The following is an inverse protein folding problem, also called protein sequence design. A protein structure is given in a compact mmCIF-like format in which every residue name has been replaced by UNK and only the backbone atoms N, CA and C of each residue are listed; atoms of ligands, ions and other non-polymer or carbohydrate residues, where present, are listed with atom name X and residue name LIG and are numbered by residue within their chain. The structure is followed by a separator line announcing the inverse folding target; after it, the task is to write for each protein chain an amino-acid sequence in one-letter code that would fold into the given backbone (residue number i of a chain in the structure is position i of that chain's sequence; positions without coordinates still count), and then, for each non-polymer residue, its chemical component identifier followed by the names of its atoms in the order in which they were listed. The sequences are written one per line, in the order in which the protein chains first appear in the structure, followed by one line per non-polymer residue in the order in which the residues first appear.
data_IF_031879400806
#
_entry.id   IF_031879400806
#
_cell.length_a   1.000
_cell.length_b   1.000
_cell.length_c   1.000
_cell.angle_alpha   90.00
_cell.angle_beta   90.00
_cell.angle_gamma   90.00
#
_symmetry.space_group_name_H-M   'P 1'
#
loop_
_entity.id
_entity.type
_entity.pdbx_description
1 polymer ?
#
# COMPACT_ATOMS: atom_id res chain seq x y z
N UNK A 1 -19.04 11.11 -2.65
CA UNK A 1 -17.57 12.03 -1.93
C UNK A 1 -16.64 10.22 -2.06
N UNK A 2 -15.36 10.55 -2.68
CA UNK A 2 -14.46 9.57 -3.11
C UNK A 2 -14.13 9.05 -2.46
N UNK A 3 -13.69 7.56 -2.09
CA UNK A 3 -13.53 6.87 -0.83
C UNK A 3 -12.04 6.69 -1.72
N UNK A 4 -11.26 6.72 -0.67
CA UNK A 4 -9.58 6.17 -1.09
C UNK A 4 -9.72 4.79 -0.01
N UNK A 5 -8.73 3.96 -0.85
CA UNK A 5 -8.16 2.82 0.39
C UNK A 5 -6.71 2.75 0.21
N UNK A 6 -6.22 2.06 0.79
CA UNK A 6 -4.62 1.98 1.46
C UNK A 6 -4.35 0.76 1.63
N UNK A 7 -3.85 -0.21 0.72
CA UNK A 7 -3.41 -1.60 0.97
C UNK A 7 -1.67 -1.17 0.72
N UNK A 8 -1.01 -2.34 1.52
CA UNK A 8 0.43 -2.54 1.82
C UNK A 8 0.61 -3.46 0.67
N UNK A 9 1.90 -3.30 -0.46
CA UNK A 9 2.41 -4.19 -0.55
C UNK A 9 3.94 -4.43 -0.30
N UNK A 10 3.83 -5.63 0.13
CA UNK A 10 5.74 -6.06 0.45
C UNK A 10 6.06 -6.84 -0.57
N UNK A 11 7.54 -6.46 -1.11
CA UNK A 11 7.95 -6.78 -2.23
C UNK A 11 9.30 -6.81 -1.93
N UNK A 12 9.64 -8.03 -2.28
CA UNK A 12 11.70 -8.91 -1.88
C UNK A 12 12.55 -7.68 -2.67
N UNK A 13 13.27 -7.56 -1.72
CA UNK A 13 14.88 -6.72 -2.30
C UNK A 13 14.96 -7.40 -3.61
N UNK A 14 15.85 -5.94 -4.28
CA UNK A 14 15.32 -4.47 -4.30
C UNK A 14 14.80 -4.12 -6.11
N UNK A 15 13.74 -3.13 -5.71
CA UNK A 15 13.06 -2.63 -6.81
C UNK A 15 13.87 -1.63 -7.67
N UNK A 16 14.75 -1.92 -8.70
CA UNK A 16 15.34 -0.73 -9.55
C UNK A 16 15.19 0.70 -9.17
N UNK A 17 16.14 1.73 -8.94
CA UNK A 17 15.39 3.53 -8.77
C UNK A 17 14.97 3.75 -9.52
N UNK A 18 15.27 3.64 -10.82
CA UNK A 18 14.48 4.13 -12.47
C UNK A 18 12.96 3.86 -11.96
N UNK A 19 12.52 2.31 -12.02
CA UNK A 19 11.23 2.35 -11.66
C UNK A 19 10.54 2.68 -10.36
N UNK A 20 10.80 2.67 -9.11
CA UNK A 20 10.95 3.25 -7.97
C UNK A 20 10.32 4.50 -8.48
N UNK A 21 11.34 5.50 -9.03
CA UNK A 21 10.56 6.85 -9.24
C UNK A 21 9.76 7.15 -10.06
N UNK A 22 9.24 6.06 -11.57
CA UNK A 22 8.56 5.98 -12.41
C UNK A 22 7.08 6.20 -11.54
N UNK A 23 7.53 4.68 -10.54
CA UNK A 23 6.36 4.53 -9.67
C UNK A 23 4.92 5.50 -8.70
N UNK A 24 6.12 6.37 -8.39
CA UNK A 24 6.20 7.80 -7.73
C UNK A 24 5.47 9.00 -8.26
N UNK A 25 6.03 8.75 -9.64
CA UNK A 25 5.72 10.36 -10.19
C UNK A 25 5.22 10.06 -11.47
N UNK A 26 4.71 9.11 -12.42
CA UNK A 26 4.42 8.68 -13.30
C UNK A 26 3.00 7.34 -13.48
N UNK A 27 2.80 7.53 -13.15
CA UNK A 27 1.67 6.29 -12.61
C UNK A 27 1.09 5.33 -13.96
N UNK A 28 1.28 6.38 -14.56
CA UNK A 28 0.66 5.75 -16.35
C UNK A 28 1.79 5.11 -17.15
N UNK A 29 3.35 4.85 -16.69
CA UNK A 29 4.69 4.40 -17.43
C UNK A 29 4.52 2.93 -16.81
N UNK A 30 4.89 1.95 -17.37
CA UNK A 30 5.34 0.69 -17.00
C UNK A 30 5.98 0.42 -16.31
N UNK A 31 5.93 -0.17 -15.65
CA UNK A 31 7.55 -0.56 -14.50
C UNK A 31 7.68 -2.33 -14.24
N UNK A 32 7.86 -2.91 -15.56
CA UNK A 32 7.65 -4.39 -15.57
C UNK A 32 8.44 -4.89 -14.45
N UNK A 33 9.60 -4.67 -13.76
CA UNK A 33 9.82 -5.29 -12.89
C UNK A 33 9.47 -5.54 -11.55
N UNK A 34 8.84 -3.59 -11.35
CA UNK A 34 7.99 -3.76 -9.92
C UNK A 34 6.55 -4.27 -10.30
N UNK A 35 6.04 -4.18 -11.75
CA UNK A 35 4.22 -4.70 -11.94
C UNK A 35 4.48 -6.67 -11.89
N UNK A 36 6.17 -6.43 -12.02
CA UNK A 36 5.92 -8.38 -11.95
C UNK A 36 5.99 -8.49 -10.54
N UNK A 37 6.97 -7.55 -9.25
CA UNK A 37 7.11 -8.38 -7.99
C UNK A 37 5.27 -7.98 -7.84
N UNK A 38 5.07 -6.92 -7.79
CA UNK A 38 3.87 -6.66 -7.66
C UNK A 38 2.59 -7.82 -7.70
N UNK A 39 2.45 -8.33 -8.75
CA UNK A 39 1.70 -9.51 -9.21
C UNK A 39 1.80 -10.63 -7.84
N UNK A 40 3.07 -11.03 -7.24
CA UNK A 40 3.59 -11.98 -6.36
C UNK A 40 3.67 -11.21 -4.57
N UNK A 41 3.50 -10.02 -4.83
CA UNK A 41 3.38 -9.42 -3.54
C UNK A 41 2.66 -9.89 -2.21
N UNK A 42 3.25 -9.80 -1.24
CA UNK A 42 2.21 -9.95 0.03
C UNK A 42 1.45 -8.86 0.45
N UNK A 43 0.39 -8.61 0.45
CA UNK A 43 -0.87 -8.27 0.66
C UNK A 43 -1.77 -7.73 2.11
N UNK A 44 -1.64 -6.31 2.56
CA UNK A 44 -2.26 -6.29 3.83
C UNK A 44 -3.34 -5.09 3.25
N UNK A 45 -4.56 -5.08 3.54
CA UNK A 45 -5.30 -3.64 3.70
C UNK A 45 -5.19 -3.49 5.06
N UNK A 46 -4.73 -1.82 4.95
CA UNK A 46 -5.27 -1.11 6.01
C UNK A 46 -6.10 -0.01 6.26
N UNK A 47 -6.95 0.23 5.54
CA UNK A 47 -7.94 0.41 5.96
C UNK A 47 -8.31 1.94 4.77
N UNK A 48 -9.42 2.66 5.19
CA UNK A 48 -10.04 3.32 4.22
C UNK A 48 -9.81 4.96 4.64
N UNK A 49 -10.52 5.75 3.79
CA UNK A 49 -10.49 7.61 4.09
C UNK A 49 -11.46 7.97 3.12
N UNK A 50 -11.70 9.63 3.32
CA UNK A 50 -12.27 10.17 2.62
C UNK A 50 -11.47 11.64 2.55
N UNK A 51 -12.30 12.11 1.87
CA UNK A 51 -11.46 14.34 2.01
C UNK A 51 -11.54 14.87 3.16
N UNK A 52 -12.90 14.48 4.15
CA UNK A 52 -12.59 14.58 5.28
C UNK A 52 -12.13 14.36 6.50
N UNK A 53 -10.97 13.36 6.20
CA UNK A 53 -9.95 12.94 6.87
C UNK A 53 -8.69 13.32 6.46
N UNK A 54 -8.75 13.93 5.34
CA UNK A 54 -7.47 14.84 5.14
C UNK A 54 -7.11 15.93 5.94
N UNK A 55 -5.92 16.24 6.47
CA UNK A 55 -5.25 17.29 6.97
C UNK A 55 -4.31 18.25 6.36
N UNK A 56 -4.64 19.35 6.63
CA UNK A 56 -3.41 20.17 5.60
C UNK A 56 -2.01 20.26 6.22
N UNK A 57 -1.17 19.51 7.38
CA UNK A 57 -0.38 18.74 8.02
C UNK A 57 -0.43 17.56 7.64
N UNK A 58 0.92 17.04 6.53
CA UNK A 58 1.22 15.95 6.18
C UNK A 58 1.03 14.72 7.41
N UNK A 59 0.44 13.40 7.89
CA UNK A 59 0.70 12.70 8.88
C UNK A 59 0.10 13.15 10.04
N UNK A 60 -0.94 14.17 9.78
CA UNK A 60 -1.96 14.77 10.92
C UNK A 60 -3.50 14.46 10.68
N UNK A 61 -3.12 13.37 9.45
CA UNK A 61 -5.03 13.02 9.06
C UNK A 61 -5.18 12.17 10.08
N UNK A 62 -6.88 12.56 9.98
CA UNK A 62 -8.00 11.89 10.45
C UNK A 62 -8.19 10.58 11.03
N UNK A 63 -7.39 9.53 10.05
CA UNK A 63 -7.98 8.50 10.23
C UNK A 63 -6.00 7.73 10.47
N UNK A 64 -6.16 6.63 10.94
CA UNK A 64 -4.85 5.58 10.40
C UNK A 64 -4.70 5.59 9.67
N UNK A 65 -5.11 4.89 8.29
CA UNK A 65 -4.39 4.62 6.85
C UNK A 65 -4.16 5.90 6.44
N UNK A 66 -4.64 7.18 6.37
CA UNK A 66 -4.22 8.06 5.75
C UNK A 66 -2.99 8.95 6.25
N UNK A 67 -2.45 8.92 7.59
CA UNK A 67 -1.47 8.61 8.56
C UNK A 67 -0.37 8.10 7.64
N UNK A 68 -0.63 6.87 7.31
CA UNK A 68 0.73 5.61 7.11
C UNK A 68 0.95 6.09 5.43
N UNK A 69 -0.61 6.58 4.61
CA UNK A 69 -0.26 6.39 3.67
C UNK A 69 0.65 7.69 3.25
N UNK A 70 0.31 9.05 4.13
CA UNK A 70 1.09 10.05 3.89
C UNK A 70 2.56 9.95 4.24
N UNK A 71 3.21 9.11 5.13
CA UNK A 71 4.15 8.82 5.51
C UNK A 71 5.05 8.10 4.99
N UNK A 72 4.42 6.81 4.29
CA UNK A 72 5.52 6.21 2.83
C UNK A 72 5.39 6.69 2.10
N UNK A 73 4.45 7.99 1.38
CA UNK A 73 4.71 9.05 0.38
C UNK A 73 5.92 9.55 0.52
N UNK A 74 5.95 10.32 1.86
CA UNK A 74 6.78 11.03 1.71
C UNK A 74 8.40 10.22 1.99
N UNK A 75 8.71 9.72 2.53
CA UNK A 75 9.70 8.99 2.69
C UNK A 75 10.03 8.19 1.68
N UNK A 76 8.75 8.22 0.34
CA UNK A 76 9.45 7.27 -1.03
C UNK A 76 9.47 8.33 -1.78
N UNK A 77 9.37 9.27 -1.75
CA UNK A 77 9.42 11.17 -2.64
C UNK A 77 10.37 11.78 -2.33
N UNK A 78 10.53 12.57 -1.40
CA UNK A 78 11.71 13.54 -0.79
C UNK A 78 13.15 13.00 -1.06
N UNK A 79 13.53 12.13 -1.08
CA UNK A 79 15.45 12.00 -0.69
C UNK A 79 15.73 10.96 -2.20
N UNK A 80 15.15 10.44 -3.07
CA UNK A 80 15.55 9.57 -4.17
C UNK A 80 14.37 9.14 -4.91
N UNK A 81 13.52 9.49 -4.94
CA UNK A 81 12.30 8.45 -5.37
C UNK A 81 12.36 6.95 -5.21
N UNK A 82 12.37 6.05 -4.21
CA UNK A 82 12.93 4.77 -3.69
C UNK A 82 11.64 4.32 -2.70
N UNK A 83 11.48 2.71 -3.09
CA UNK A 83 10.51 1.79 -2.08
C UNK A 83 11.05 1.78 -0.95
N UNK A 84 10.51 2.47 -0.14
CA UNK A 84 10.73 2.36 1.63
C UNK A 84 11.48 1.24 1.94
N UNK A 85 12.30 0.49 2.44
CA UNK A 85 12.61 -0.39 2.95
C UNK A 85 11.99 -0.48 4.13
N UNK A 86 11.03 -1.74 4.90
CA UNK A 86 10.73 -1.82 5.61
C UNK A 86 11.81 -2.00 7.13
N UNK A 87 12.58 -1.64 7.16
CA UNK A 87 13.18 -1.97 8.56
C UNK A 87 12.77 -1.71 9.83
N UNK A 88 13.28 -2.35 11.41
CA UNK A 88 12.69 -2.22 12.38
C UNK A 88 11.50 -0.41 12.64
N UNK A 89 12.69 0.72 12.47
CA UNK A 89 11.85 1.94 12.69
C UNK A 89 11.26 2.05 12.11
N UNK A 90 10.93 2.09 10.76
CA UNK A 90 9.62 1.86 9.73
C UNK A 90 8.90 1.13 10.27
N UNK A 91 8.93 0.00 10.94
CA UNK A 91 7.31 -0.93 11.02
C UNK A 91 7.23 -0.16 12.44
N UNK A 92 8.23 0.00 13.70
CA UNK A 92 7.30 0.68 14.61
C UNK A 92 6.83 2.33 14.61
N UNK A 93 7.14 2.37 13.85
CA UNK A 93 7.10 4.02 13.23
C UNK A 93 5.56 4.12 12.85
N UNK A 94 4.81 2.83 11.82
CA UNK A 94 4.08 2.40 11.12
C UNK A 94 2.64 2.24 12.26
N UNK A 95 3.20 1.05 12.80
CA UNK A 95 2.58 0.56 14.58
C UNK A 95 2.08 1.84 15.17
N UNK A 96 3.05 2.89 15.41
CA UNK A 96 2.51 3.76 15.84
C UNK A 96 1.48 4.92 15.72
N UNK A 97 1.94 5.30 14.12
CA UNK A 97 0.80 5.69 13.40
C UNK A 97 -0.94 5.05 13.22
N UNK A 98 -0.86 4.05 13.13
CA UNK A 98 -2.05 2.82 13.07
C UNK A 98 -2.71 3.16 14.16
N UNK A 99 -2.33 3.77 15.41
CA UNK A 99 -2.61 3.66 16.72
C UNK A 99 -4.08 4.82 16.92
N UNK A 100 -5.33 4.02 17.23
CA UNK A 100 -6.37 5.09 17.08
C UNK A 100 -6.05 6.97 17.91
N UNK A 101 -6.27 7.92 17.39
CA UNK A 101 -5.93 8.76 18.20
C UNK A 101 -7.93 9.37 18.88
N UNK A 102 -7.29 10.13 19.66
CA UNK A 102 -8.70 11.79 20.18
C UNK A 102 -8.61 12.66 18.60
N UNK A 103 -10.08 12.59 18.04
CA UNK A 103 -10.27 13.10 16.83
C UNK A 103 -10.17 12.66 15.70
N UNK A 104 -9.71 11.36 15.61
CA UNK A 104 -10.12 10.59 14.50
C UNK A 104 -11.48 10.38 13.65
N UNK A 105 -11.95 10.50 12.32
CA UNK A 105 -12.94 10.34 12.14
C UNK A 105 -13.46 8.59 12.40
N UNK A 106 -14.86 8.32 11.99
CA UNK A 106 -15.07 6.93 11.53
C UNK A 106 -14.34 6.57 10.27
N UNK A 107 -13.80 5.49 9.95
CA UNK A 107 -13.14 4.90 8.78
C UNK A 107 -13.30 3.51 8.92
N UNK A 108 -13.26 2.57 7.84
CA UNK A 108 -13.21 1.27 7.87
C UNK A 108 -11.47 0.91 8.57
N UNK A 109 -10.82 0.47 8.90
CA UNK A 109 -10.11 0.21 9.39
C UNK A 109 -9.71 -1.94 9.52
N UNK A 110 -8.44 -2.29 9.42
CA UNK A 110 -8.03 -3.82 9.14
C UNK A 110 -7.50 -3.64 11.24
N UNK A 111 -7.88 -4.88 11.74
CA UNK A 111 -7.22 -5.14 13.04
C UNK A 111 -5.62 -5.08 12.97
N UNK A 112 -4.77 -3.91 14.18
CA UNK A 112 -4.26 -3.66 14.19
C UNK A 112 -2.86 -4.67 14.71
N UNK A 113 -3.16 -5.90 15.17
CA UNK A 113 -2.35 -7.12 15.32
C UNK A 113 -2.10 -7.42 14.09
N UNK A 114 -3.01 -7.79 13.36
CA UNK A 114 -3.39 -8.03 11.50
C UNK A 114 -2.13 -7.24 10.77
N UNK A 115 -2.20 -6.08 11.04
CA UNK A 115 -1.12 -5.19 10.39
C UNK A 115 0.28 -5.05 10.53
N UNK A 116 0.52 -5.14 12.22
CA UNK A 116 1.54 -5.14 13.13
C UNK A 116 2.42 -6.68 12.59
N UNK A 117 1.33 -7.36 12.68
CA UNK A 117 2.22 -9.26 12.41
C UNK A 117 2.83 -9.00 10.60
N UNK A 118 1.77 -8.49 9.54
CA UNK A 118 2.29 -7.99 8.30
C UNK A 118 3.65 -7.85 8.44
N UNK A 119 3.38 -5.93 9.05
CA UNK A 119 4.89 -5.96 8.69
C UNK A 119 5.87 -6.25 9.69
N UNK A 120 6.03 -7.28 10.91
CA UNK A 120 6.67 -7.43 11.63
C UNK A 120 7.22 -9.02 10.31
N UNK A 121 6.54 -9.62 9.82
CA UNK A 121 6.69 -10.80 8.97
C UNK A 121 7.76 -10.53 7.80
N UNK A 122 7.75 -9.15 7.37
CA UNK A 122 8.38 -8.77 5.92
C UNK A 122 9.02 -7.54 6.25
N UNK A 123 10.04 -7.42 7.25
CA UNK A 123 11.00 -6.59 7.80
C UNK A 123 12.40 -7.14 6.37
N UNK A 124 12.95 -5.93 6.39
CA UNK A 124 13.66 -5.77 5.38
C UNK A 124 13.42 -5.92 3.93
N UNK A 125 12.14 -5.77 3.86
CA UNK A 125 11.25 -6.11 1.88
C UNK A 125 10.90 -4.15 1.92
N UNK A 126 10.57 -4.21 0.47
CA UNK A 126 9.80 -2.97 0.35
C UNK A 126 8.80 -2.58 0.35
N UNK A 127 8.36 -1.35 1.03
CA UNK A 127 6.78 -1.68 0.89
C UNK A 127 6.11 0.00 -0.03
N UNK A 128 5.20 -0.86 -0.74
CA UNK A 128 4.34 0.27 -1.62
C UNK A 128 2.95 0.58 -0.94
N UNK A 129 2.63 1.43 -1.34
CA UNK A 129 1.26 1.85 -1.05
C UNK A 129 0.26 1.82 -1.96
N UNK A 130 -0.50 0.82 -2.91
CA UNK A 130 -1.62 0.51 -3.85
C UNK A 130 -3.28 0.42 -3.10
N UNK A 131 -3.92 1.26 -4.09
CA UNK A 131 -5.74 1.52 -3.95
C UNK A 131 -6.39 -0.34 -3.82
N UNK A 132 -5.76 -1.17 -4.60
CA UNK A 132 -6.00 -2.68 -4.33
C UNK A 132 -4.62 -3.78 -4.81
N UNK A 133 -5.24 -5.09 -4.26
CA UNK A 133 -4.17 -5.81 -4.59
C UNK A 133 -4.37 -6.11 -6.42
N UNK A 134 -3.68 -6.44 -7.40
CA UNK A 134 -3.63 -6.90 -8.56
C UNK A 134 -4.88 -7.88 -8.47
N UNK A 135 -5.96 -7.84 -9.68
CA UNK A 135 -6.52 -8.84 -9.93
C UNK A 135 -5.86 -9.85 -10.18
N UNK A 136 -6.16 -11.33 -9.97
CA UNK A 136 -5.76 -12.15 -10.35
C UNK A 136 -6.46 -12.51 -11.90
N UNK A 137 -6.18 -11.95 -12.49
CA UNK A 137 -6.87 -12.35 -14.16
C UNK A 137 -8.00 -13.84 -13.62
N UNK A 138 -9.05 -14.57 -13.94
CA UNK A 138 -9.65 -15.40 -14.18
C UNK A 138 -8.83 -16.20 -15.10
N UNK A 139 -8.04 -17.23 -14.24
CA UNK A 139 -7.28 -18.89 -15.34
C UNK A 139 -8.10 -19.50 -16.17
N UNK A 140 -8.05 -19.11 -17.39
CA UNK A 140 -8.45 -19.50 -18.44
C UNK A 140 -8.77 -21.31 -18.70
N UNK A 141 -9.75 -21.70 -17.79
CA UNK A 141 -9.91 -22.51 -17.61
C UNK A 141 -11.60 -22.73 -17.39
N UNK A 142 -12.25 -22.21 -18.23
CA UNK A 142 -14.11 -22.68 -18.14
C UNK A 142 -14.08 -22.55 -19.72
N UNK A 143 -13.85 -24.02 -20.58
CA UNK A 143 -14.19 -24.66 -21.88
C UNK A 143 -15.28 -25.23 -21.37
N UNK A 144 -16.65 -24.98 -21.41
CA UNK A 144 -17.82 -25.62 -21.37
C UNK A 144 -18.50 -24.80 -22.82
N UNK A 145 -18.85 -24.88 -24.27
CA UNK A 145 -19.00 -26.61 -24.32
C UNK A 145 -20.18 -26.59 -24.67
N UNK A 146 -20.87 -25.75 -25.75
CA UNK A 146 -22.70 -26.06 -26.44
C UNK A 146 -22.34 -25.21 -27.65
N UNK A 147 -21.99 -26.35 -28.49
CA UNK A 147 -22.45 -26.44 -29.73
C UNK A 147 -23.92 -27.09 -29.91
N UNK A 148 -25.05 -27.39 -30.50
CA UNK A 148 -25.92 -27.86 -30.53
C UNK A 148 -27.03 -26.87 -29.69
N UNK A 149 -28.54 -26.12 -30.61
CA UNK A 149 -29.10 -26.81 -32.02
C UNK A 149 -29.30 -25.38 -32.43
#
# INVERSE_FOLDING_TARGET
MLEYRLWLAAVPKPIPETEARTYWNLKDLPTPTLDGALKHADYVYVGSWQDSHLAEVPQSGRCPAVRIFDRLFCRGTIDCYQAPVLDARLRDELIDLYRPRPGDLPAECTDADEVAAFLTAHLGWGLLTEEAPPTTAPSPGDTDGLADE
#
